data_IF_810066519178
#
_entry.id   IF_810066519178
#
_cell.length_a   1.000
_cell.length_b   1.000
_cell.length_c   1.000
_cell.angle_alpha   90.00
_cell.angle_beta   90.00
_cell.angle_gamma   90.00
#
_symmetry.space_group_name_H-M   'P 1'
#
loop_
_entity.id
_entity.type
_entity.pdbx_description
1 polymer ?
#
# COMPACT_ATOMS: atom_id res chain seq x y z
N UNK A 1 25.28 15.47 -15.71
CA UNK A 1 26.07 14.47 -16.08
C UNK A 1 25.27 12.75 -15.91
N UNK A 2 24.87 12.40 -17.11
CA UNK A 2 23.98 11.16 -17.04
C UNK A 2 24.77 10.07 -16.02
N UNK A 3 24.66 9.92 -14.94
CA UNK A 3 25.73 8.66 -14.61
C UNK A 3 24.66 7.27 -15.07
N UNK A 4 25.46 6.22 -16.13
CA UNK A 4 25.10 5.05 -16.50
C UNK A 4 25.51 3.86 -15.23
N UNK A 5 24.68 3.34 -14.58
CA UNK A 5 25.04 2.45 -13.60
C UNK A 5 24.54 1.12 -14.32
N UNK A 6 25.81 0.24 -14.92
CA UNK A 6 25.30 -1.01 -15.35
C UNK A 6 25.39 -1.94 -13.69
N UNK A 7 24.11 -2.52 -14.08
CA UNK A 7 23.95 -3.54 -12.87
C UNK A 7 23.39 -4.38 -13.70
N UNK A 8 24.05 -5.86 -12.32
CA UNK A 8 24.68 -7.43 -12.53
C UNK A 8 22.96 -7.88 -12.37
N UNK A 9 22.47 -8.52 -13.13
CA UNK A 9 21.20 -9.24 -12.91
C UNK A 9 21.18 -10.51 -11.40
N UNK A 10 20.45 -10.37 -10.39
CA UNK A 10 20.83 -11.85 -9.48
C UNK A 10 20.67 -13.13 -10.16
N UNK A 11 20.12 -13.45 -11.09
CA UNK A 11 20.15 -14.30 -12.13
C UNK A 11 21.63 -14.87 -12.89
N UNK A 12 22.68 -14.03 -12.85
CA UNK A 12 24.00 -14.82 -12.54
C UNK A 12 24.34 -15.48 -11.79
N UNK A 13 23.92 -15.28 -10.13
CA UNK A 13 24.17 -16.10 -9.47
C UNK A 13 23.54 -17.42 -9.54
N UNK A 14 24.30 -18.32 -9.33
CA UNK A 14 24.13 -19.90 -9.87
C UNK A 14 22.63 -20.74 -8.43
N UNK A 15 22.82 -19.88 -7.32
CA UNK A 15 21.37 -20.49 -6.35
C UNK A 15 20.20 -19.64 -6.47
N UNK A 16 20.56 -18.41 -7.26
CA UNK A 16 19.12 -17.50 -7.54
C UNK A 16 19.00 -17.90 -8.97
N UNK A 17 19.40 -18.50 -10.06
CA UNK A 17 19.03 -19.26 -11.15
C UNK A 17 18.55 -20.57 -10.95
N UNK A 18 19.10 -21.25 -9.65
CA UNK A 18 18.64 -22.80 -9.83
C UNK A 18 17.24 -22.31 -9.11
N UNK A 19 17.17 -21.84 -8.06
CA UNK A 19 15.57 -21.24 -7.83
C UNK A 19 14.51 -20.48 -8.58
N UNK A 20 15.13 -19.99 -9.00
CA UNK A 20 14.27 -19.77 -10.68
C UNK A 20 13.69 -20.39 -11.40
N UNK A 21 14.44 -21.33 -12.25
CA UNK A 21 14.51 -22.35 -13.07
C UNK A 21 13.54 -23.35 -12.33
N UNK A 22 13.53 -23.64 -10.83
CA UNK A 22 12.37 -24.45 -10.20
C UNK A 22 11.34 -24.05 -10.14
N UNK A 23 10.88 -22.41 -9.76
CA UNK A 23 9.67 -21.86 -10.56
C UNK A 23 9.09 -21.70 -11.64
N UNK A 24 9.78 -21.64 -12.62
CA UNK A 24 9.49 -21.95 -13.82
C UNK A 24 8.83 -23.21 -14.19
N UNK A 25 9.52 -24.41 -13.57
CA UNK A 25 9.12 -25.66 -13.77
C UNK A 25 7.51 -25.72 -13.23
N UNK A 26 8.02 -25.70 -12.51
CA UNK A 26 6.39 -25.55 -11.12
C UNK A 26 5.11 -24.38 -11.88
N UNK A 27 5.47 -23.85 -12.62
CA UNK A 27 4.51 -22.82 -12.81
C UNK A 27 3.70 -23.45 -14.10
N UNK A 28 4.11 -24.26 -14.89
CA UNK A 28 3.59 -25.21 -16.04
C UNK A 28 2.30 -25.82 -15.46
N UNK A 29 2.58 -26.56 -13.68
CA UNK A 29 1.52 -27.23 -13.33
C UNK A 29 0.46 -26.14 -12.38
N UNK A 30 0.90 -25.04 -11.84
CA UNK A 30 0.01 -23.87 -11.33
C UNK A 30 -0.82 -23.12 -12.14
N UNK A 31 -2.05 -24.41 -12.34
CA UNK A 31 -2.92 -23.45 -13.59
C UNK A 31 -4.03 -22.87 -12.27
N UNK A 32 -5.25 -22.20 -13.15
CA UNK A 32 -5.77 -21.01 -12.00
C UNK A 32 -6.84 -21.90 -12.56
N UNK A 33 -8.27 -21.58 -11.76
CA UNK A 33 -9.44 -22.20 -12.65
C UNK A 33 -9.62 -21.33 -14.04
N UNK A 34 -9.87 -20.48 -14.37
CA UNK A 34 -10.24 -20.04 -15.66
C UNK A 34 -9.50 -20.37 -16.66
N UNK A 35 -8.03 -21.58 -16.70
CA UNK A 35 -7.00 -21.43 -18.05
C UNK A 35 -8.06 -22.35 -18.52
N UNK A 36 -8.54 -22.33 -19.53
CA UNK A 36 -8.73 -23.14 -20.96
C UNK A 36 -7.46 -24.40 -20.80
N UNK A 37 -7.85 -25.41 -21.08
CA UNK A 37 -7.16 -26.95 -20.72
C UNK A 37 -6.11 -26.95 -22.09
N UNK A 38 -6.09 -26.01 -23.10
CA UNK A 38 -4.97 -26.23 -24.02
C UNK A 38 -3.90 -24.93 -24.23
N UNK A 39 -3.98 -24.21 -23.08
CA UNK A 39 -3.60 -23.04 -23.78
C UNK A 39 -2.45 -23.04 -22.20
N UNK A 40 -0.62 -22.79 -22.55
CA UNK A 40 0.08 -22.52 -21.76
C UNK A 40 -0.18 -21.95 -20.10
N UNK A 41 -0.06 -22.51 -19.50
CA UNK A 41 -0.31 -21.91 -17.92
C UNK A 41 -0.07 -19.96 -17.83
N UNK A 42 -0.59 -19.05 -17.55
CA UNK A 42 -0.11 -18.09 -17.48
C UNK A 42 1.10 -17.95 -16.67
N UNK A 43 1.02 -18.55 -15.44
CA UNK A 43 2.36 -18.04 -15.00
C UNK A 43 3.63 -18.73 -15.85
N UNK A 44 3.41 -19.97 -15.82
CA UNK A 44 4.97 -20.11 -17.03
C UNK A 44 5.07 -18.85 -18.14
N UNK A 45 4.27 -18.53 -18.51
CA UNK A 45 4.27 -17.54 -20.01
C UNK A 45 4.44 -16.23 -19.54
N UNK A 46 4.39 -16.15 -17.87
CA UNK A 46 5.38 -14.36 -17.00
C UNK A 46 6.84 -14.54 -16.64
N UNK A 47 6.92 -15.84 -15.93
CA UNK A 47 8.06 -16.33 -15.69
C UNK A 47 8.91 -16.59 -17.01
N UNK A 48 8.50 -17.24 -18.18
CA UNK A 48 9.42 -16.92 -19.01
C UNK A 48 10.22 -16.04 -19.58
N UNK A 49 9.17 -14.71 -19.63
CA UNK A 49 9.61 -13.25 -19.75
C UNK A 49 10.50 -12.58 -18.64
N UNK A 50 10.99 -13.46 -17.88
CA UNK A 50 11.59 -12.97 -16.43
C UNK A 50 13.04 -12.94 -16.23
N UNK A 51 13.88 -12.37 -17.70
CA UNK A 51 15.63 -12.54 -17.71
C UNK A 51 16.18 -12.16 -16.69
N UNK A 52 15.63 -10.73 -16.09
CA UNK A 52 16.28 -9.48 -15.26
C UNK A 52 15.64 -9.70 -14.08
N UNK A 53 16.34 -9.71 -13.25
CA UNK A 53 15.87 -9.63 -11.52
C UNK A 53 16.97 -8.55 -11.15
N UNK A 54 16.17 -7.26 -10.81
CA UNK A 54 17.34 -6.40 -10.07
C UNK A 54 17.72 -6.42 -8.99
N UNK A 55 18.95 -6.80 -8.88
CA UNK A 55 19.47 -6.81 -7.32
C UNK A 55 18.99 -6.45 -6.13
N UNK A 56 18.47 -4.71 -6.00
CA UNK A 56 17.63 -4.10 -4.77
C UNK A 56 16.57 -4.86 -4.83
N UNK A 57 15.84 -5.41 -5.82
CA UNK A 57 14.27 -5.91 -5.86
C UNK A 57 13.86 -6.99 -4.71
N UNK A 58 13.12 -7.01 -4.18
CA UNK A 58 12.56 -7.84 -2.79
C UNK A 58 12.86 -9.32 -3.90
N UNK A 59 12.28 -9.54 -4.74
CA UNK A 59 12.69 -10.88 -5.30
C UNK A 59 13.98 -11.35 -5.29
N UNK A 60 14.88 -10.24 -5.28
CA UNK A 60 16.29 -10.97 -5.43
C UNK A 60 16.77 -11.29 -4.01
N UNK A 61 16.25 -10.63 -2.91
CA UNK A 61 16.52 -11.28 -1.72
C UNK A 61 15.98 -12.79 -1.17
N UNK A 62 14.77 -12.88 -1.97
CA UNK A 62 14.28 -14.30 -1.81
C UNK A 62 15.05 -15.14 -2.90
N UNK A 63 15.61 -14.69 -3.45
CA UNK A 63 15.98 -15.85 -4.48
C UNK A 63 17.36 -16.10 -4.06
N UNK A 64 18.06 -15.29 -3.39
CA UNK A 64 19.45 -15.40 -2.65
C UNK A 64 19.38 -15.14 -1.90
N UNK A 65 18.76 -15.70 -0.45
CA UNK A 65 17.36 -15.77 0.70
C UNK A 65 18.67 -14.76 1.69
N UNK A 66 18.53 -13.49 1.16
CA UNK A 66 18.98 -12.27 1.80
C UNK A 66 18.46 -12.23 2.92
N UNK A 67 18.83 -11.28 4.13
CA UNK A 67 17.73 -10.66 4.65
C UNK A 67 17.15 -9.43 4.54
N UNK A 68 15.67 -9.79 4.74
CA UNK A 68 14.79 -8.39 4.10
C UNK A 68 14.92 -7.29 4.86
N UNK A 69 15.25 -5.92 4.22
CA UNK A 69 15.75 -4.87 4.95
C UNK A 69 14.73 -4.28 5.96
N UNK A 70 14.53 -4.13 6.93
CA UNK A 70 13.81 -3.45 7.91
C UNK A 70 14.41 -2.22 8.23
N UNK A 71 13.66 -0.83 8.80
CA UNK A 71 14.15 0.49 8.60
C UNK A 71 14.83 0.82 7.83
N UNK A 72 13.86 1.24 6.46
CA UNK A 72 14.41 2.15 5.78
C UNK A 72 14.02 3.68 6.14
N UNK A 73 15.10 4.09 5.91
CA UNK A 73 15.50 5.68 6.23
C UNK A 73 14.01 6.21 5.42
N UNK A 74 13.51 7.12 6.16
CA UNK A 74 11.87 7.36 6.17
C UNK A 74 12.43 9.10 5.53
N UNK A 75 12.70 9.29 3.72
CA UNK A 75 13.25 10.94 3.56
C UNK A 75 12.21 11.83 3.90
N UNK A 76 10.62 11.41 4.29
CA UNK A 76 10.00 12.85 4.65
C UNK A 76 8.88 12.31 5.25
N UNK A 77 7.90 13.13 6.15
CA UNK A 77 6.68 13.11 7.34
C UNK A 77 5.72 12.49 6.34
N UNK A 78 5.61 11.75 6.85
CA UNK A 78 4.19 10.60 6.64
C UNK A 78 2.92 11.93 6.62
N UNK A 79 2.04 12.17 5.38
CA UNK A 79 0.65 12.87 5.23
C UNK A 79 -0.32 11.78 5.66
N UNK A 80 -1.22 11.83 5.38
CA UNK A 80 -2.83 11.38 5.57
C UNK A 80 -4.13 12.47 5.83
N UNK A 81 -3.90 12.43 3.96
CA UNK A 81 -5.09 13.01 3.20
C UNK A 81 -6.55 12.45 3.19
N UNK A 82 -6.56 11.12 3.64
CA UNK A 82 -7.81 10.17 4.11
C UNK A 82 -8.03 9.75 5.80
N UNK A 83 -9.03 9.63 5.67
CA UNK A 83 -9.68 9.32 7.16
C UNK A 83 -8.63 7.81 7.83
N UNK A 84 -8.21 8.28 8.90
CA UNK A 84 -7.50 6.84 9.76
C UNK A 84 -7.55 7.09 11.19
N UNK A 85 -7.00 5.76 11.81
CA UNK A 85 -7.03 5.50 13.13
C UNK A 85 -5.65 5.46 13.60
N UNK A 86 -5.62 5.45 14.69
CA UNK A 86 -4.05 5.68 15.64
C UNK A 86 -3.09 4.09 15.03
N UNK A 87 -4.00 2.92 14.68
CA UNK A 87 -3.80 1.71 14.58
C UNK A 87 -3.36 1.55 13.18
N UNK A 88 -4.07 2.08 12.50
CA UNK A 88 -3.79 2.41 10.87
C UNK A 88 -2.80 3.25 10.53
N UNK A 89 -2.64 4.78 10.92
CA UNK A 89 -1.20 5.37 11.40
C UNK A 89 -0.27 4.67 11.91
N UNK A 90 0.39 3.85 12.92
CA UNK A 90 1.12 3.09 13.05
C UNK A 90 1.77 1.69 11.94
N UNK A 91 0.46 1.26 11.30
CA UNK A 91 0.57 0.44 10.06
C UNK A 91 1.06 1.40 8.92
N UNK A 92 0.76 1.97 8.51
CA UNK A 92 1.35 2.96 7.74
C UNK A 92 2.73 3.58 8.14
N UNK A 93 3.01 3.72 8.87
CA UNK A 93 4.46 4.17 9.38
C UNK A 93 5.70 3.20 9.47
N UNK A 94 5.14 1.93 9.80
CA UNK A 94 6.00 0.68 9.70
C UNK A 94 5.91 0.28 8.27
N UNK A 95 5.05 0.10 7.49
CA UNK A 95 4.78 0.10 5.80
C UNK A 95 5.76 1.13 5.54
N UNK A 96 6.40 2.53 5.55
CA UNK A 96 6.66 3.42 4.89
C UNK A 96 8.35 2.75 5.65
N UNK A 97 8.58 2.32 6.84
CA UNK A 97 9.88 1.78 7.50
C UNK A 97 10.81 0.15 6.18
N UNK A 98 9.48 -0.41 5.75
CA UNK A 98 9.93 -1.63 5.78
C UNK A 98 9.91 -1.79 4.33
N UNK A 99 10.85 -2.94 3.57
CA UNK A 99 11.00 -3.11 2.49
C UNK A 99 9.38 -4.32 2.03
N UNK A 100 9.13 -5.10 3.09
CA UNK A 100 7.76 -6.13 3.02
C UNK A 100 6.81 -5.44 4.35
N UNK A 101 5.70 -5.52 4.21
CA UNK A 101 4.57 -5.55 4.90
C UNK A 101 3.67 -5.65 5.40
N UNK A 102 2.92 -6.74 6.04
CA UNK A 102 1.66 -7.20 6.16
C UNK A 102 0.87 -6.63 7.25
N UNK A 103 -0.19 -5.83 6.71
CA UNK A 103 -1.14 -5.17 6.96
C UNK A 103 -2.81 -5.73 7.36
N UNK A 104 -2.95 -6.43 8.44
CA UNK A 104 -4.32 -6.80 8.89
C UNK A 104 -5.33 -6.43 9.46
N UNK A 105 -6.40 -6.67 9.49
CA UNK A 105 -7.89 -5.75 9.69
C UNK A 105 -8.29 -6.75 9.72
N UNK A 106 -9.95 -6.75 11.02
CA UNK A 106 -11.20 -7.10 10.34
C UNK A 106 -12.03 -6.62 9.30
N UNK A 107 -12.72 -7.25 9.03
CA UNK A 107 -14.11 -6.42 7.80
C UNK A 107 -14.56 -5.61 8.21
N UNK A 108 -14.71 -4.88 7.54
CA UNK A 108 -14.76 -3.04 7.89
C UNK A 108 -14.40 -2.03 8.17
N UNK A 109 -12.91 -2.49 8.35
CA UNK A 109 -11.81 -1.50 9.17
C UNK A 109 -11.20 -0.19 8.20
N UNK A 110 -11.92 -0.43 7.36
CA UNK A 110 -11.26 1.12 6.73
C UNK A 110 -9.82 0.49 5.64
N UNK A 111 -9.61 -0.95 5.64
CA UNK A 111 -8.31 -1.50 4.34
C UNK A 111 -8.36 -0.11 3.51
N UNK A 112 -9.04 -0.26 2.59
CA UNK A 112 -9.05 0.76 1.54
C UNK A 112 -8.05 2.25 1.65
N UNK A 113 -8.37 2.70 2.58
CA UNK A 113 -8.38 3.98 3.28
C UNK A 113 -7.30 4.12 4.05
N UNK A 114 -6.54 2.73 4.62
CA UNK A 114 -5.31 3.30 4.76
C UNK A 114 -4.34 2.40 3.59
N UNK A 115 -4.48 1.92 2.48
CA UNK A 115 -4.57 1.38 0.78
C UNK A 115 -4.23 2.96 0.21
N UNK A 116 -5.18 3.95 0.69
CA UNK A 116 -5.00 5.26 -0.08
C UNK A 116 -4.06 6.19 0.49
N UNK A 117 -3.62 6.00 1.82
CA UNK A 117 -2.81 6.71 2.68
C UNK A 117 -1.43 6.31 2.19
N UNK A 118 -0.88 4.95 2.22
CA UNK A 118 0.34 4.55 1.59
C UNK A 118 0.54 5.12 0.08
N UNK A 119 -0.65 5.33 -0.91
CA UNK A 119 -0.65 5.47 -2.53
C UNK A 119 0.07 7.18 -2.04
N UNK A 120 -0.73 7.48 -0.90
CA UNK A 120 -0.37 9.22 -0.64
C UNK A 120 1.52 9.53 -0.81
N UNK A 121 1.54 8.66 0.37
CA UNK A 121 3.10 8.68 0.73
C UNK A 121 4.22 8.32 -0.23
N UNK A 122 3.87 7.40 -1.20
CA UNK A 122 4.81 6.64 -1.49
C UNK A 122 4.88 7.18 -2.68
N UNK A 123 3.29 7.81 -3.61
CA UNK A 123 3.82 8.42 -4.90
C UNK A 123 3.48 9.97 -4.98
N UNK A 124 2.79 10.15 -4.16
CA UNK A 124 3.03 11.80 -4.23
C UNK A 124 4.30 12.52 -3.23
N UNK A 125 4.47 12.13 -1.77
CA UNK A 125 5.47 12.63 -1.03
C UNK A 125 6.80 12.22 -1.63
N UNK A 126 6.70 10.84 -1.97
CA UNK A 126 7.96 10.06 -2.59
C UNK A 126 7.88 9.99 -3.84
N UNK A 127 7.51 10.58 -4.45
CA UNK A 127 7.36 9.87 -5.99
C UNK A 127 7.33 8.94 -7.05
N UNK A 128 7.45 7.79 -6.13
CA UNK A 128 7.35 6.82 -6.47
C UNK A 128 6.43 6.02 -7.24
N UNK A 129 6.85 5.23 -8.29
CA UNK A 129 5.67 4.31 -9.14
C UNK A 129 5.05 3.47 -8.36
N UNK A 130 3.92 3.65 -8.08
CA UNK A 130 3.21 2.80 -7.31
C UNK A 130 2.23 1.26 -8.06
N UNK A 131 2.37 0.15 -7.83
CA UNK A 131 1.39 -0.80 -8.92
C UNK A 131 0.24 -1.05 -7.36
N UNK A 132 -0.85 -1.64 -7.86
CA UNK A 132 -2.00 -1.70 -7.25
C UNK A 132 -2.65 -2.85 -7.45
N UNK A 133 -2.14 -3.77 -7.04
CA UNK A 133 -2.72 -5.23 -7.82
C UNK A 133 -3.74 -5.86 -6.35
N UNK A 134 -4.49 -6.97 -6.98
CA UNK A 134 -5.29 -7.82 -6.31
C UNK A 134 -5.92 -8.71 -7.05
N UNK A 135 -6.19 -10.18 -6.51
CA UNK A 135 -6.60 -11.34 -6.97
C UNK A 135 -8.28 -10.87 -7.58
N UNK A 136 -8.87 -9.91 -7.31
CA UNK A 136 -10.50 -9.53 -7.01
C UNK A 136 -10.54 -8.17 -7.56
N UNK A 137 -10.46 -7.91 -8.95
CA UNK A 137 -10.87 -6.55 -9.91
C UNK A 137 -11.75 -5.92 -8.89
N UNK A 138 -12.78 -5.69 -8.09
CA UNK A 138 -13.42 -5.12 -7.13
C UNK A 138 -12.55 -4.22 -6.38
N UNK A 139 -11.61 -4.84 -5.45
CA UNK A 139 -11.15 -4.57 -4.63
C UNK A 139 -9.83 -2.82 -5.13
N UNK A 140 -10.02 -3.06 -6.35
CA UNK A 140 -8.62 -2.10 -7.50
C UNK A 140 -9.48 -0.98 -7.82
N UNK A 141 -10.51 -1.55 -8.19
CA UNK A 141 -11.94 -0.34 -8.74
C UNK A 141 -12.08 0.12 -7.49
N UNK A 142 -12.76 -0.46 -6.47
CA UNK A 142 -12.74 0.32 -5.20
C UNK A 142 -11.30 1.09 -4.27
N UNK A 143 -10.34 1.54 -4.96
CA UNK A 143 -9.20 2.36 -4.95
C UNK A 143 -9.79 3.45 -5.91
N UNK A 144 -9.73 2.98 -7.02
CA UNK A 144 -9.69 3.90 -7.90
C UNK A 144 -11.03 4.80 -7.91
N UNK A 145 -12.18 4.18 -7.54
CA UNK A 145 -13.07 5.14 -7.21
C UNK A 145 -13.74 5.76 -5.94
N UNK A 146 -12.34 5.79 -5.34
CA UNK A 146 -12.49 6.27 -4.20
C UNK A 146 -11.07 7.81 -4.70
N UNK A 147 -9.88 7.68 -5.25
CA UNK A 147 -9.40 8.40 -5.82
C UNK A 147 -10.22 9.29 -6.53
N UNK A 148 -10.79 8.79 -7.46
CA UNK A 148 -12.04 9.70 -8.43
C UNK A 148 -12.90 10.44 -7.52
N UNK A 149 -13.87 10.21 -6.22
CA UNK A 149 -14.43 10.68 -5.89
C UNK A 149 -14.05 12.11 -5.29
N UNK A 150 -12.87 12.12 -5.05
CA UNK A 150 -11.79 13.04 -3.96
C UNK A 150 -10.96 13.82 -5.02
N UNK A 151 -11.34 13.89 -6.28
CA UNK A 151 -10.45 14.77 -7.39
C UNK A 151 -9.25 13.89 -8.10
N UNK A 152 -8.84 12.99 -7.39
CA UNK A 152 -7.22 12.15 -7.86
C UNK A 152 -7.49 11.08 -8.80
N UNK A 153 -8.28 11.69 -9.91
CA UNK A 153 -8.62 10.70 -10.87
C UNK A 153 -7.53 10.32 -11.88
N UNK A 154 -6.73 11.22 -12.09
CA UNK A 154 -5.11 11.54 -12.59
C UNK A 154 -4.38 11.10 -12.16
N UNK A 155 -4.33 10.73 -11.16
CA UNK A 155 -2.98 9.86 -10.48
C UNK A 155 -2.84 8.29 -10.81
N UNK A 156 -4.23 7.91 -11.43
CA UNK A 156 -4.59 6.18 -10.92
C UNK A 156 -4.62 5.97 -12.91
N UNK A 157 -3.80 4.77 -13.13
CA UNK A 157 -4.38 4.07 -14.14
C UNK A 157 -4.59 2.92 -14.26
N UNK A 158 -5.88 2.54 -14.72
CA UNK A 158 -6.39 0.97 -14.96
C UNK A 158 -5.61 0.34 -16.44
N UNK A 159 -4.38 -0.46 -15.64
CA UNK A 159 -4.02 -1.06 -16.50
C UNK A 159 -3.93 -2.83 -17.08
N UNK A 160 -4.69 -3.55 -16.06
CA UNK A 160 -4.70 -4.29 -16.24
C UNK A 160 -5.26 -5.64 -17.02
N UNK A 161 -5.43 -4.87 -18.56
CA UNK A 161 -5.64 -5.57 -19.51
C UNK A 161 -5.67 -4.82 -20.76
N UNK A 162 -5.54 -5.52 -22.34
CA UNK A 162 -4.80 -4.55 -23.21
C UNK A 162 -5.62 -3.39 -23.62
N UNK A 163 -7.22 -3.51 -23.26
CA UNK A 163 -8.47 -2.60 -23.76
C UNK A 163 -8.34 -1.25 -22.52
N UNK A 164 -7.85 -1.51 -21.49
CA UNK A 164 -7.69 -0.54 -20.66
C UNK A 164 -6.80 0.07 -20.96
N UNK A 165 -5.45 -0.18 -21.22
CA UNK A 165 -4.42 0.60 -21.57
C UNK A 165 -4.40 1.12 -23.15
N UNK A 166 -5.49 0.57 -23.69
CA UNK A 166 -5.44 1.60 -25.08
C UNK A 166 -6.39 2.83 -24.70
N UNK A 167 -7.50 2.37 -23.99
CA UNK A 167 -8.38 3.27 -23.35
C UNK A 167 -7.48 4.64 -22.67
N UNK A 168 -6.72 4.26 -21.65
CA UNK A 168 -6.12 5.05 -21.06
C UNK A 168 -5.10 5.86 -22.15
N UNK A 169 -4.32 5.31 -22.91
CA UNK A 169 -3.44 6.09 -23.84
C UNK A 169 -4.29 6.90 -24.72
N UNK A 170 -5.10 6.69 -25.00
CA UNK A 170 -6.44 7.26 -26.22
C UNK A 170 -6.49 8.74 -25.65
N UNK A 171 -6.98 8.07 -24.20
CA UNK A 171 -8.03 9.15 -23.21
C UNK A 171 -7.01 9.22 -22.32
N UNK A 172 -5.46 10.38 -22.14
CA UNK A 172 -5.00 10.37 -21.16
C UNK A 172 -5.74 11.67 -20.33
N UNK A 173 -5.72 11.52 -18.79
CA UNK A 173 -6.64 12.20 -18.21
C UNK A 173 -5.75 13.54 -17.89
N UNK A 174 -6.71 14.42 -17.61
CA UNK A 174 -6.71 15.89 -17.71
C UNK A 174 -6.38 16.02 -16.43
N UNK A 175 -5.37 17.00 -16.18
CA UNK A 175 -5.48 17.62 -14.38
C UNK A 175 -5.74 18.79 -14.43
N UNK A 176 -6.98 19.30 -13.51
CA UNK A 176 -7.19 20.76 -13.09
C UNK A 176 -6.81 21.00 -11.99
N UNK A 177 -5.61 21.63 -11.91
CA UNK A 177 -5.13 21.98 -10.67
C UNK A 177 -4.82 23.55 -10.35
N UNK A 178 -4.80 23.74 -11.30
CA UNK A 178 -5.47 25.65 -11.38
C UNK A 178 -5.17 26.35 -9.78
N UNK A 179 -6.06 25.72 -8.99
CA UNK A 179 -6.52 25.68 -7.34
C UNK A 179 -5.77 25.70 -6.74
N UNK A 180 -4.78 24.64 -7.14
CA UNK A 180 -3.63 24.45 -6.10
C UNK A 180 -2.50 25.07 -6.02
N UNK A 181 -2.44 26.03 -6.24
CA UNK A 181 -1.65 27.73 -5.81
C UNK A 181 -1.60 27.70 -4.13
N UNK A 182 -0.49 27.92 -3.84
CA UNK A 182 -0.55 28.08 -2.17
C UNK A 182 0.53 29.51 -2.19
N UNK A 183 0.37 30.12 -1.21
CA UNK A 183 0.92 31.29 -0.96
C UNK A 183 2.32 31.02 0.20
N UNK A 184 1.61 30.13 0.55
CA UNK A 184 2.75 29.56 1.56
C UNK A 184 3.99 28.99 0.80
N UNK A 185 4.97 29.02 2.15
CA UNK A 185 6.33 28.08 1.01
C UNK A 185 5.99 26.77 1.71
N UNK A 186 6.07 25.84 0.84
CA UNK A 186 6.60 24.23 1.29
C UNK A 186 7.00 24.11 2.81
N UNK A 187 7.37 24.38 3.54
CA UNK A 187 8.15 24.64 4.63
C UNK A 187 7.04 24.99 5.62
N UNK A 188 6.89 25.98 5.41
CA UNK A 188 5.42 26.58 6.05
C UNK A 188 3.76 25.83 6.27
N UNK A 189 4.25 24.92 4.81
CA UNK A 189 2.51 24.13 4.65
C UNK A 189 3.01 22.23 5.72
N UNK A 190 4.44 21.97 5.39
CA UNK A 190 4.92 21.35 6.04
C UNK A 190 4.83 21.28 7.74
N UNK A 191 5.32 22.37 8.41
CA UNK A 191 5.15 22.87 9.40
C UNK A 191 3.38 22.73 10.03
N UNK A 192 2.46 23.46 9.46
CA UNK A 192 1.80 23.37 9.74
C UNK A 192 0.31 21.83 9.22
N UNK A 193 0.66 21.53 8.98
CA UNK A 193 0.47 20.03 8.69
C UNK A 193 1.00 19.04 9.97
N UNK A 194 2.19 19.24 10.26
CA UNK A 194 3.25 18.50 11.49
C UNK A 194 1.53 19.35 12.71
N UNK A 195 1.47 20.54 12.83
CA UNK A 195 0.84 20.82 13.63
C UNK A 195 -0.43 20.24 13.90
N UNK A 196 -0.99 20.29 13.36
CA UNK A 196 -2.33 19.66 12.63
C UNK A 196 -2.21 18.22 12.47
N UNK A 197 -1.65 17.21 12.28
CA UNK A 197 -1.25 15.84 12.96
C UNK A 197 -1.17 15.48 14.23
N UNK A 198 -0.05 16.39 14.91
CA UNK A 198 -0.15 16.61 16.66
C UNK A 198 -1.20 16.48 17.03
N UNK A 199 -2.27 17.57 16.79
CA UNK A 199 -3.42 17.81 17.47
C UNK A 199 -4.77 16.97 16.75
N UNK A 200 -4.70 16.19 15.71
CA UNK A 200 -5.61 15.33 15.40
C UNK A 200 -5.06 13.95 16.46
N UNK A 201 -4.11 13.54 16.44
CA UNK A 201 -3.38 12.68 17.52
C UNK A 201 -3.92 12.44 18.94
N UNK A 202 -3.48 13.63 19.35
CA UNK A 202 -4.37 13.90 20.41
C UNK A 202 -5.90 14.32 20.98
N UNK A 203 -6.77 14.49 19.69
CA UNK A 203 -7.88 14.13 19.65
C UNK A 203 -7.83 13.01 19.68
N UNK A 204 -7.33 11.87 19.02
CA UNK A 204 -8.10 10.32 19.18
C UNK A 204 -7.48 9.69 19.73
N UNK A 205 -6.65 10.08 20.77
CA UNK A 205 -6.33 9.96 22.29
C UNK A 205 -6.86 9.75 23.31
N UNK A 206 -7.81 10.86 22.99
CA UNK A 206 -8.59 11.53 23.84
C UNK A 206 -10.11 10.31 23.90
N UNK A 207 -10.11 10.71 22.73
CA UNK A 207 -11.78 9.98 22.34
C UNK A 207 -11.04 8.41 22.86
N UNK A 208 -10.25 7.68 22.58
CA UNK A 208 -10.04 6.32 22.99
C UNK A 208 -9.61 5.97 24.39
N UNK A 209 -9.64 6.99 25.07
CA UNK A 209 -9.27 7.33 26.77
C UNK A 209 -10.77 7.68 27.23
N UNK A 210 -11.68 8.33 26.68
CA UNK A 210 -12.94 8.20 26.83
C UNK A 210 -14.12 7.39 26.75
N UNK A 211 -13.38 6.50 25.38
CA UNK A 211 -14.62 5.18 25.25
C UNK A 211 -13.75 4.06 26.26
N UNK A 212 -12.92 4.00 27.14
CA UNK A 212 -12.30 2.94 27.92
C UNK A 212 -12.70 3.74 29.13
N UNK A 213 -13.05 4.72 29.82
CA UNK A 213 -13.73 5.01 30.68
C UNK A 213 -15.11 5.02 31.03
N UNK A 214 -15.75 5.29 29.65
CA UNK A 214 -17.21 4.84 29.34
C UNK A 214 -17.59 3.01 29.46
N UNK A 215 -16.69 2.78 29.24
CA UNK A 215 -16.88 1.03 29.47
C UNK A 215 -16.51 0.24 30.97
N UNK A 216 -15.63 0.99 31.48
CA UNK A 216 -15.38 0.93 33.07
C UNK A 216 -16.89 1.38 33.80
N UNK A 217 -16.78 2.42 33.36
CA UNK A 217 -18.51 3.31 34.35
C UNK A 217 -19.54 2.28 34.02
N UNK A 218 -19.51 1.83 32.55
CA UNK A 218 -21.06 0.72 32.74
C UNK A 218 -20.57 -0.40 32.89
N UNK A 219 -19.25 -0.95 33.36
CA UNK A 219 -19.12 -2.54 34.57
C UNK A 219 -19.50 -1.95 36.12
N UNK A 220 -18.99 -0.91 36.49
CA UNK A 220 -19.37 -0.84 37.44
C UNK A 220 -20.54 -0.55 38.08
N UNK A 221 -21.39 0.01 37.09
CA UNK A 221 -22.71 0.29 37.09
C UNK A 221 -23.97 -1.00 37.37
N UNK A 222 -23.36 -2.11 36.27
CA UNK A 222 -23.88 -3.33 35.81
C UNK A 222 -23.83 -4.03 37.20
N UNK A 223 -22.14 -4.25 38.24
CA UNK A 223 -21.77 -4.35 39.23
C UNK A 223 -23.00 -4.16 40.49
N UNK A 224 -23.04 -2.90 40.54
CA UNK A 224 -24.03 -2.19 41.70
C UNK A 224 -25.50 -2.72 41.83
N UNK A 225 -26.08 -2.84 40.13
CA UNK A 225 -27.40 -3.31 40.13
C UNK A 225 -27.04 -4.78 40.64
N UNK A 226 -26.38 -5.49 40.38
CA UNK A 226 -26.38 -7.18 40.38
C UNK A 226 -26.55 -7.10 42.11
N UNK A 227 -25.21 -5.45 42.70
CA UNK A 227 -25.13 -6.08 43.88
C UNK A 227 -26.43 -6.19 45.07
N UNK A 228 -27.42 -4.85 44.72
CA UNK A 228 -28.74 -4.20 45.27
C UNK A 228 -29.76 -5.24 44.79
N UNK A 229 -29.71 -6.11 43.71
CA UNK A 229 -30.94 -7.50 43.50
C UNK A 229 -30.48 -8.64 44.34
N UNK A 230 -29.43 -8.83 44.61
CA UNK A 230 -28.59 -9.93 45.53
C UNK A 230 -29.05 -9.86 46.88
N UNK A 231 -28.95 -9.20 47.37
CA UNK A 231 -29.32 -8.51 49.05
C UNK A 231 -30.79 -7.63 49.47
#
# INVERSE_FOLDING_TARGET
MVVFKVRSSSTQNAEGRQILNYWRAISKYAKSEDEQENKEAFLAKQFSKLHYVDPDSVLSHYLLKKPIKSDIPVTSKPIFPFRYNLSQKAALEQALKSTISIIEGPPGTGKTQTILNILANLAVKQGKKVAVVSGNNAAVLNVQGKMERQGYHFFVASLGNQENKKKFFANLPKWDVSEWSSELSEDELNAKLQDLDQRIQRLMELDREKAKLMEKLSAYLLEQDHCRRSG
#
